data_IF_430741051644
#
_entry.id   IF_430741051644
#
_cell.length_a   1.000
_cell.length_b   1.000
_cell.length_c   1.000
_cell.angle_alpha   90.00
_cell.angle_beta   90.00
_cell.angle_gamma   90.00
#
_symmetry.space_group_name_H-M   'P 1'
#
loop_
_entity.id
_entity.type
_entity.pdbx_description
1 polymer ?
#
# COMPACT_ATOMS: atom_id res chain seq x y z
N UNK A 1 21.59 77.81 31.22
CA UNK A 1 22.63 78.23 30.70
C UNK A 1 23.49 77.63 29.83
N UNK A 2 22.81 78.38 28.24
CA UNK A 2 24.24 79.20 27.82
C UNK A 2 25.02 77.82 26.96
N UNK A 3 25.09 77.79 26.12
CA UNK A 3 25.43 78.48 25.03
C UNK A 3 26.43 77.31 23.69
N UNK A 4 26.55 77.28 22.51
CA UNK A 4 26.53 77.86 21.43
C UNK A 4 27.05 76.94 20.27
N UNK A 5 26.77 77.24 18.83
CA UNK A 5 26.90 77.63 17.94
C UNK A 5 28.45 76.78 17.43
N UNK A 6 29.05 76.43 16.46
CA UNK A 6 28.65 76.50 15.04
C UNK A 6 28.75 75.33 14.23
N UNK A 7 29.04 75.03 13.04
CA UNK A 7 28.99 75.63 11.17
C UNK A 7 30.33 75.37 10.95
N UNK A 8 30.16 74.97 9.44
CA UNK A 8 30.43 74.71 7.93
C UNK A 8 31.75 74.26 7.87
N UNK A 9 31.78 73.33 6.73
CA UNK A 9 30.96 73.67 5.43
C UNK A 9 32.47 71.99 4.54
N UNK A 10 31.22 71.64 3.75
CA UNK A 10 32.20 71.31 2.07
C UNK A 10 33.56 70.52 1.92
N UNK A 11 33.20 69.40 1.50
CA UNK A 11 34.13 69.24 0.10
C UNK A 11 33.91 68.19 -0.58
N UNK A 12 33.08 67.98 -1.52
CA UNK A 12 32.80 66.76 -2.60
C UNK A 12 33.94 66.27 -2.61
N UNK A 13 33.98 64.58 -2.95
CA UNK A 13 34.63 63.73 -3.50
C UNK A 13 33.81 62.82 -4.02
N UNK A 14 33.21 62.88 -5.40
CA UNK A 14 33.09 61.70 -5.96
C UNK A 14 34.01 60.58 -6.08
N UNK A 15 33.53 59.44 -6.04
CA UNK A 15 33.90 57.92 -5.87
C UNK A 15 32.77 57.32 -6.45
N UNK A 16 32.98 56.80 -7.92
CA UNK A 16 32.33 55.64 -8.07
C UNK A 16 32.60 54.51 -7.70
N UNK A 17 31.76 53.99 -6.98
CA UNK A 17 31.53 52.75 -6.87
C UNK A 17 30.93 51.98 -7.51
N UNK A 18 31.24 50.73 -8.12
CA UNK A 18 30.70 50.02 -9.18
C UNK A 18 29.80 49.10 -7.80
N UNK A 19 28.24 49.23 -7.85
CA UNK A 19 27.08 48.48 -7.15
C UNK A 19 27.38 47.15 -8.22
N UNK A 20 27.94 46.26 -7.85
CA UNK A 20 28.14 44.96 -8.64
C UNK A 20 26.35 44.11 -8.47
N UNK A 21 25.56 44.28 -8.61
CA UNK A 21 24.04 43.85 -8.30
C UNK A 21 24.14 42.37 -9.14
N UNK A 22 24.69 41.32 -8.19
CA UNK A 22 25.00 40.17 -8.19
C UNK A 22 23.06 39.97 -8.13
N UNK A 23 22.21 39.32 -9.42
CA UNK A 23 21.16 38.72 -9.64
C UNK A 23 21.55 37.48 -9.07
N UNK A 24 20.99 37.34 -8.21
CA UNK A 24 20.54 35.58 -7.43
C UNK A 24 19.43 35.61 -8.69
N UNK A 25 18.71 34.95 -9.45
CA UNK A 25 18.15 34.43 -10.02
C UNK A 25 17.69 33.13 -9.08
N UNK A 26 16.77 33.33 -8.25
CA UNK A 26 16.02 32.19 -7.84
C UNK A 26 15.23 31.80 -8.60
N UNK A 27 15.92 30.55 -9.29
CA UNK A 27 15.19 29.48 -10.34
C UNK A 27 13.83 29.01 -9.06
N UNK A 28 12.67 29.34 -8.56
CA UNK A 28 11.70 29.45 -8.01
C UNK A 28 11.79 28.20 -8.98
N UNK A 29 11.91 27.10 -8.80
CA UNK A 29 11.05 26.08 -9.18
C UNK A 29 9.80 26.02 -8.76
N UNK A 30 8.92 25.96 -10.07
CA UNK A 30 7.75 25.60 -10.03
C UNK A 30 7.56 24.22 -9.14
N UNK A 31 6.61 23.62 -7.94
CA UNK A 31 6.70 22.48 -7.39
C UNK A 31 5.43 21.81 -8.20
N UNK A 32 5.85 21.71 -9.16
CA UNK A 32 4.44 20.85 -10.12
C UNK A 32 4.06 19.94 -9.22
N UNK A 33 2.59 19.60 -8.95
CA UNK A 33 2.12 18.77 -8.07
C UNK A 33 1.00 18.04 -9.26
N UNK A 34 1.68 16.81 -9.39
CA UNK A 34 0.83 15.79 -10.09
C UNK A 34 -0.19 15.59 -9.84
N UNK A 35 -1.44 15.56 -10.85
CA UNK A 35 -2.72 14.91 -10.47
C UNK A 35 -2.79 13.76 -10.80
N UNK A 36 -3.12 12.93 -9.64
CA UNK A 36 -3.30 11.51 -9.90
C UNK A 36 -4.42 10.73 -11.01
N UNK A 37 -3.95 10.42 -11.76
CA UNK A 37 -4.36 9.83 -13.38
C UNK A 37 -5.23 8.43 -13.30
N UNK A 38 -6.82 8.12 -13.14
CA UNK A 38 -7.25 6.62 -13.43
C UNK A 38 -7.16 6.50 -14.50
N UNK A 39 -6.95 5.03 -14.70
CA UNK A 39 -7.44 4.66 -16.14
C UNK A 39 -7.62 2.99 -15.88
N UNK A 40 -8.08 1.76 -16.27
CA UNK A 40 -8.11 0.56 -16.65
C UNK A 40 -7.81 0.05 -18.14
N UNK A 41 -7.37 -0.57 -17.61
CA UNK A 41 -6.58 -1.88 -18.84
C UNK A 41 -7.60 -3.14 -18.93
N UNK A 42 -7.57 -3.82 -20.00
CA UNK A 42 -7.94 -4.83 -20.30
C UNK A 42 -6.95 -6.18 -20.68
N UNK A 43 -6.95 -7.03 -19.37
CA UNK A 43 -5.64 -8.27 -20.13
C UNK A 43 -7.19 -9.15 -20.93
N UNK A 44 -6.38 -9.47 -22.19
CA UNK A 44 -6.87 -10.24 -23.27
C UNK A 44 -6.83 -11.43 -22.66
N UNK A 45 -7.70 -12.99 -22.46
CA UNK A 45 -7.52 -14.06 -22.39
C UNK A 45 -6.81 -14.53 -21.12
N UNK A 46 -7.34 -13.84 -20.07
CA UNK A 46 -6.69 -14.27 -18.98
C UNK A 46 -7.27 -16.01 -18.54
N UNK A 47 -5.88 -16.10 -17.93
CA UNK A 47 -5.62 -17.31 -17.21
C UNK A 47 -5.70 -17.26 -15.83
N UNK A 48 -6.80 -17.93 -15.35
CA UNK A 48 -6.45 -18.22 -13.65
C UNK A 48 -5.95 -19.41 -13.18
N UNK A 49 -5.15 -19.10 -12.30
CA UNK A 49 -4.53 -20.59 -11.70
C UNK A 49 -5.76 -21.46 -11.60
N UNK A 50 -6.86 -22.05 -11.56
CA UNK A 50 -8.10 -22.61 -11.43
C UNK A 50 -8.10 -23.15 -13.07
N UNK A 51 -7.51 -22.85 -14.13
CA UNK A 51 -7.56 -23.21 -15.22
C UNK A 51 -8.36 -22.23 -16.32
N UNK A 52 -9.32 -21.85 -15.56
CA UNK A 52 -10.53 -20.86 -16.40
C UNK A 52 -10.05 -19.83 -17.27
N UNK A 53 -10.08 -19.49 -18.14
CA UNK A 53 -9.99 -18.27 -18.98
C UNK A 53 -10.70 -17.46 -19.24
N UNK A 54 -10.62 -16.24 -18.88
CA UNK A 54 -11.53 -14.79 -19.59
C UNK A 54 -11.54 -14.48 -20.39
N UNK A 55 -11.95 -14.35 -21.69
CA UNK A 55 -11.79 -13.46 -22.89
C UNK A 55 -11.05 -12.10 -22.22
N UNK A 56 -11.51 -11.42 -21.42
CA UNK A 56 -10.95 -10.11 -20.93
C UNK A 56 -11.41 -9.99 -18.97
N UNK A 57 -10.26 -9.53 -18.76
CA UNK A 57 -10.11 -9.41 -17.26
C UNK A 57 -9.47 -7.53 -17.40
N UNK A 58 -10.63 -6.46 -16.99
CA UNK A 58 -10.23 -5.50 -16.48
C UNK A 58 -9.54 -5.30 -15.38
N UNK A 59 -8.23 -4.17 -15.48
CA UNK A 59 -7.59 -4.07 -14.47
C UNK A 59 -7.74 -2.96 -14.19
N UNK A 60 -7.77 -1.80 -12.91
CA UNK A 60 -8.22 -0.90 -12.78
C UNK A 60 -6.72 0.17 -12.17
N UNK A 61 -6.44 1.08 -12.54
CA UNK A 61 -5.12 1.24 -11.80
C UNK A 61 -4.99 3.01 -11.73
N UNK A 62 -4.27 3.70 -11.09
CA UNK A 62 -3.84 4.70 -10.66
C UNK A 62 -2.90 5.50 -11.13
N UNK A 63 -2.30 5.90 -12.13
CA UNK A 63 -0.50 6.42 -11.99
C UNK A 63 -0.47 8.16 -11.52
N UNK A 64 0.51 8.49 -10.91
CA UNK A 64 1.41 9.70 -10.33
C UNK A 64 2.61 10.02 -11.14
N UNK A 65 3.05 10.90 -10.97
CA UNK A 65 4.52 11.37 -11.74
C UNK A 65 4.36 10.73 -13.46
N UNK A 66 5.58 11.49 -14.06
CA UNK A 66 5.97 11.00 -15.41
C UNK A 66 6.24 9.82 -16.05
N UNK A 67 5.33 8.88 -16.64
CA UNK A 67 5.41 7.92 -17.45
C UNK A 67 6.96 7.84 -17.66
N UNK A 68 7.39 8.44 -17.65
CA UNK A 68 9.20 8.40 -18.19
C UNK A 68 10.33 8.56 -16.66
N UNK A 69 9.34 9.00 -15.64
CA UNK A 69 9.81 8.80 -14.75
C UNK A 69 10.56 7.35 -13.73
N UNK A 70 11.25 7.17 -12.92
CA UNK A 70 11.81 5.64 -12.41
C UNK A 70 9.89 4.99 -11.81
N UNK A 71 9.97 3.88 -11.93
CA UNK A 71 9.15 3.25 -12.32
C UNK A 71 8.85 2.74 -10.53
N UNK A 72 7.80 3.02 -9.91
CA UNK A 72 7.40 2.11 -8.80
C UNK A 72 5.89 1.44 -8.96
N UNK A 73 5.87 0.36 -8.30
CA UNK A 73 4.83 -0.55 -8.14
C UNK A 73 3.96 -0.02 -6.72
N UNK A 74 3.00 0.40 -6.00
CA UNK A 74 2.31 0.10 -4.99
C UNK A 74 1.17 -0.34 -4.84
N UNK A 75 1.17 -1.43 -3.89
CA UNK A 75 0.12 -2.43 -3.47
C UNK A 75 -0.64 -2.54 -2.38
N UNK A 76 -2.31 -1.97 -2.29
CA UNK A 76 -3.18 -1.81 -1.79
C UNK A 76 -2.78 -3.09 -0.85
N UNK A 77 -3.69 -3.20 0.82
CA UNK A 77 -4.17 -4.13 1.24
C UNK A 77 -5.64 -4.72 1.21
N UNK A 78 -5.90 -5.88 2.05
CA UNK A 78 -7.26 -6.50 1.44
C UNK A 78 -8.52 -5.21 1.80
N UNK A 79 -9.66 -5.22 1.00
CA UNK A 79 -10.81 -4.47 1.02
C UNK A 79 -10.09 -3.37 0.75
N UNK A 80 -8.98 -2.85 0.14
CA UNK A 80 -8.73 -1.28 0.05
C UNK A 80 -8.47 -1.24 -1.98
N UNK A 81 -7.66 -0.06 -2.16
CA UNK A 81 -7.83 0.23 -3.35
C UNK A 81 -6.70 0.90 -4.11
N UNK A 82 -6.20 1.28 -5.30
CA UNK A 82 -5.08 1.53 -5.82
C UNK A 82 -5.25 3.57 -4.79
N UNK A 83 -6.13 4.25 -5.50
CA UNK A 83 -6.88 5.52 -4.75
C UNK A 83 -6.35 5.54 -3.23
N UNK A 84 -6.95 4.37 -2.71
CA UNK A 84 -6.79 4.47 -1.56
C UNK A 84 -5.72 4.66 -0.39
N UNK A 85 -4.63 4.22 -1.37
CA UNK A 85 -3.00 4.38 -0.78
C UNK A 85 -2.78 6.01 -0.99
N UNK A 86 -3.24 7.26 -1.97
CA UNK A 86 -3.43 8.48 -1.90
C UNK A 86 -3.53 9.36 -0.49
N UNK A 87 -4.02 8.45 0.34
CA UNK A 87 -4.91 8.81 2.04
C UNK A 87 -3.51 9.95 2.67
N UNK A 88 -3.84 10.85 3.12
CA UNK A 88 -2.91 12.01 3.70
C UNK A 88 -1.52 10.70 4.74
N UNK A 89 -2.12 9.77 5.04
CA UNK A 89 -1.21 9.20 6.50
C UNK A 89 0.12 7.87 5.38
N UNK A 90 -0.34 7.63 3.99
CA UNK A 90 0.76 7.08 3.28
C UNK A 90 1.00 7.72 2.42
N UNK A 91 0.39 7.94 0.65
CA UNK A 91 0.96 8.21 -0.41
C UNK A 91 1.06 9.89 0.00
N UNK A 92 0.14 11.28 0.96
CA UNK A 92 0.57 12.58 1.54
C UNK A 92 1.95 12.29 1.88
N UNK A 93 2.80 11.70 2.51
CA UNK A 93 3.98 11.33 2.90
C UNK A 93 5.01 10.96 2.56
N UNK A 94 4.71 9.63 0.66
CA UNK A 94 5.71 9.77 0.06
C UNK A 94 5.61 10.21 -1.31
N UNK A 95 4.86 10.83 -1.54
CA UNK A 95 4.39 11.41 -3.06
C UNK A 95 4.76 12.79 -3.61
N UNK A 96 4.95 13.48 -2.18
CA UNK A 96 4.73 14.32 -2.62
C UNK A 96 6.21 15.21 -2.80
N UNK A 97 6.71 16.51 -3.37
CA UNK A 97 8.17 17.34 -3.45
C UNK A 97 8.80 16.93 -2.68
N UNK A 98 10.29 16.36 -2.50
CA UNK A 98 11.15 15.93 -1.98
C UNK A 98 10.84 15.06 -0.72
N UNK A 99 9.86 14.41 -1.20
CA UNK A 99 9.27 13.32 0.06
C UNK A 99 10.07 12.01 -0.71
N UNK A 100 10.07 10.36 -0.25
CA UNK A 100 10.85 9.49 -0.31
C UNK A 100 10.56 8.86 -2.15
N UNK A 101 9.24 9.03 -2.11
CA UNK A 101 8.90 8.63 -3.51
C UNK A 101 8.10 9.80 -4.42
N UNK A 102 9.00 10.82 -4.44
CA UNK A 102 8.33 12.49 -5.11
C UNK A 102 8.09 11.79 -6.56
N UNK A 103 6.66 12.20 -7.06
CA UNK A 103 6.46 11.74 -8.05
C UNK A 103 7.51 12.93 -9.30
N UNK A 104 7.98 13.69 -9.18
CA UNK A 104 8.50 14.43 -9.75
C UNK A 104 9.51 13.54 -10.30
N UNK A 105 10.19 12.52 -9.73
CA UNK A 105 11.22 11.22 -9.89
C UNK A 105 10.53 10.45 -10.84
N UNK A 106 9.73 9.63 -9.54
CA UNK A 106 8.92 8.29 -9.47
C UNK A 106 7.68 8.06 -10.65
N UNK A 107 7.60 7.45 -11.49
CA UNK A 107 6.18 7.03 -12.15
C UNK A 107 5.41 6.38 -11.16
N UNK A 108 4.45 6.75 -10.30
CA UNK A 108 3.85 5.75 -9.20
C UNK A 108 2.70 5.14 -9.80
N UNK A 109 3.01 3.60 -9.75
CA UNK A 109 1.67 2.90 -10.14
C UNK A 109 0.60 2.02 -9.33
N UNK A 110 -0.37 2.31 -8.95
CA UNK A 110 -1.52 1.62 -8.04
C UNK A 110 -2.37 1.07 -8.66
N UNK A 111 -2.09 -0.05 -9.03
CA UNK A 111 -3.48 -1.36 -9.10
C UNK A 111 -4.49 -1.11 -8.32
N UNK A 112 -5.74 -1.36 -8.53
CA UNK A 112 -6.65 -1.72 -8.26
C UNK A 112 -6.46 -3.54 -7.77
N UNK A 113 -6.68 -4.58 -7.11
CA UNK A 113 -6.15 -5.71 -7.42
C UNK A 113 -7.78 -6.08 -7.88
N UNK A 114 -7.36 -7.79 -9.04
CA UNK A 114 -8.67 -8.42 -8.87
C UNK A 114 -9.93 -8.56 -7.86
N UNK A 115 -10.70 -8.23 -8.14
CA UNK A 115 -11.94 -8.12 -7.07
C UNK A 115 -11.95 -6.72 -6.09
N UNK A 116 -11.97 -5.73 -6.68
CA UNK A 116 -11.99 -4.45 -6.16
C UNK A 116 -12.11 -3.33 -6.67
N UNK A 117 -12.54 -2.07 -6.45
CA UNK A 117 -12.32 -0.80 -7.39
C UNK A 117 -12.85 -0.77 -8.73
N UNK A 118 -12.24 -0.53 -9.71
CA UNK A 118 -11.87 -0.23 -11.34
C UNK A 118 -11.80 -1.53 -11.58
N UNK A 119 -10.99 -2.88 -11.30
CA UNK A 119 -10.79 -4.12 -11.61
C UNK A 119 -12.45 -4.84 -11.88
N UNK A 120 -12.31 -6.33 -12.71
CA UNK A 120 -13.07 -7.05 -12.73
C UNK A 120 -13.65 -7.88 -11.50
N UNK A 121 -14.36 -7.73 -10.73
CA UNK A 121 -15.14 -8.29 -9.60
C UNK A 121 -16.32 -8.89 -9.78
N UNK A 122 -16.78 -9.85 -8.88
CA UNK A 122 -18.33 -11.11 -8.44
C UNK A 122 -18.98 -9.91 -8.94
N UNK A 123 -19.29 -8.31 -8.10
CA UNK A 123 -20.37 -7.80 -8.08
C UNK A 123 -20.10 -7.02 -9.69
N UNK A 124 -19.85 -7.01 -10.01
CA UNK A 124 -20.15 -6.43 -12.37
C UNK A 124 -20.88 -7.48 -12.99
N UNK A 125 -21.61 -8.41 -12.17
CA UNK A 125 -22.62 -9.73 -13.05
C UNK A 125 -22.38 -10.99 -12.67
N UNK A 126 -20.96 -11.52 -12.84
CA UNK A 126 -21.07 -12.77 -12.51
C UNK A 126 -21.22 -13.47 -10.72
N UNK A 127 -21.56 -12.25 -10.11
CA UNK A 127 -21.15 -13.07 -9.01
C UNK A 127 -20.74 -13.92 -7.95
N UNK A 128 -21.10 -15.58 -7.70
CA UNK A 128 -20.88 -16.39 -7.55
C UNK A 128 -19.83 -17.40 -8.27
N UNK A 129 -20.44 -17.11 -9.63
CA UNK A 129 -19.95 -17.25 -10.77
C UNK A 129 -18.31 -17.00 -11.30
N UNK A 130 -18.26 -15.60 -11.09
CA UNK A 130 -16.81 -15.15 -11.06
C UNK A 130 -15.88 -16.42 -10.76
N UNK A 131 -14.82 -16.00 -11.39
CA UNK A 131 -13.12 -16.89 -11.03
C UNK A 131 -12.72 -16.99 -9.52
N UNK A 132 -12.50 -17.90 -9.11
CA UNK A 132 -11.95 -18.35 -7.49
C UNK A 132 -10.38 -17.68 -7.93
N UNK A 133 -10.07 -16.30 -8.06
CA UNK A 133 -8.75 -15.86 -8.36
C UNK A 133 -7.99 -15.98 -7.01
N UNK A 134 -7.01 -15.86 -6.52
CA UNK A 134 -5.74 -16.08 -5.36
C UNK A 134 -4.92 -14.82 -6.25
N UNK A 135 -4.07 -15.22 -4.58
CA UNK A 135 -2.93 -13.85 -5.04
C UNK A 135 -2.14 -13.81 -6.08
N UNK A 136 -1.39 -15.24 -6.71
CA UNK A 136 -0.66 -15.29 -7.93
C UNK A 136 -1.57 -14.77 -9.13
N UNK A 137 -3.00 -15.25 -9.40
CA UNK A 137 -3.50 -14.27 -10.32
C UNK A 137 -3.54 -12.87 -10.03
N UNK A 138 -3.65 -12.24 -8.98
CA UNK A 138 -3.30 -11.12 -9.02
C UNK A 138 -2.23 -10.32 -9.36
N UNK A 139 -1.04 -11.24 -9.12
CA UNK A 139 0.53 -10.45 -9.63
C UNK A 139 0.49 -10.88 -11.10
N UNK A 140 -0.02 -12.28 -11.18
CA UNK A 140 -0.17 -12.38 -12.73
C UNK A 140 -0.84 -11.03 -13.69
N UNK A 141 -2.34 -10.42 -13.19
CA UNK A 141 -2.69 -9.01 -13.71
C UNK A 141 -1.65 -7.87 -13.54
N UNK A 142 -1.54 -7.50 -11.78
CA UNK A 142 -0.40 -6.42 -12.15
C UNK A 142 1.00 -7.09 -12.86
N UNK A 143 1.57 -7.60 -13.33
CA UNK A 143 2.29 -8.15 -14.18
C UNK A 143 2.31 -7.68 -15.72
N UNK A 144 1.18 -8.28 -16.09
CA UNK A 144 0.67 -7.49 -17.27
C UNK A 144 -0.23 -6.46 -17.35
N UNK A 145 -0.31 -5.56 -16.70
CA UNK A 145 -0.86 -4.57 -16.68
C UNK A 145 0.45 -3.69 -17.11
N UNK A 146 1.36 -3.83 -15.81
CA UNK A 146 3.17 -3.53 -16.03
C UNK A 146 3.64 -3.22 -17.54
N UNK A 147 3.41 -4.82 -17.91
CA UNK A 147 4.17 -5.08 -19.26
C UNK A 147 3.58 -5.00 -20.44
N UNK A 148 2.42 -5.22 -20.71
CA UNK A 148 1.44 -5.26 -21.53
C UNK A 148 0.75 -3.65 -21.89
N UNK A 149 0.10 -3.41 -20.67
CA UNK A 149 -0.58 -2.17 -20.24
C UNK A 149 0.33 -0.52 -20.56
N UNK A 150 1.50 -0.72 -19.63
CA UNK A 150 2.08 0.28 -19.54
C UNK A 150 3.67 0.35 -20.06
N UNK A 151 3.55 -1.18 -21.08
CA UNK A 151 4.70 -0.72 -21.92
C UNK A 151 6.37 -1.15 -20.93
N UNK A 152 6.16 -1.48 -19.94
CA UNK A 152 7.77 -1.38 -18.71
C UNK A 152 8.12 -2.35 -18.90
N UNK A 153 9.49 -2.49 -18.97
CA UNK A 153 10.38 -3.53 -19.07
C UNK A 153 10.80 -3.81 -17.45
N UNK A 154 11.03 -3.10 -16.74
CA UNK A 154 11.44 -3.05 -15.26
C UNK A 154 10.35 -2.60 -14.14
N UNK A 155 10.88 -2.60 -12.78
CA UNK A 155 10.74 -2.19 -11.75
C UNK A 155 11.57 -1.47 -10.78
N UNK A 156 11.65 -0.31 -10.47
CA UNK A 156 12.41 -0.40 -9.39
C UNK A 156 12.43 -0.44 -8.11
N UNK A 157 10.78 -0.44 -7.89
CA UNK A 157 10.66 -1.32 -6.64
C UNK A 157 9.06 -1.29 -6.67
N UNK A 158 8.53 -2.83 -5.93
CA UNK A 158 7.79 -3.14 -5.28
C UNK A 158 7.00 -2.61 -3.96
N UNK A 159 6.47 -2.38 -4.01
CA UNK A 159 6.23 -1.97 -2.17
C UNK A 159 4.44 -2.54 -1.85
N UNK A 160 4.54 -3.01 -0.57
CA UNK A 160 2.75 -3.58 -0.42
C UNK A 160 2.92 -3.46 0.69
N UNK A 161 1.38 -3.28 1.74
CA UNK A 161 1.00 -3.15 2.44
C UNK A 161 0.03 -4.78 2.51
N UNK A 162 0.23 -5.73 3.73
CA UNK A 162 -1.07 -6.76 3.98
C UNK A 162 -1.41 -7.54 2.99
N UNK A 163 -2.20 -7.70 2.30
CA UNK A 163 -2.43 -8.42 1.12
C UNK A 163 -1.26 -8.10 0.02
N UNK A 164 -1.18 -6.74 -0.34
CA UNK A 164 -0.31 -6.28 -0.90
C UNK A 164 1.38 -6.53 -0.83
N UNK A 165 1.82 -6.53 0.53
CA UNK A 165 3.10 -7.16 1.34
C UNK A 165 3.40 -8.97 1.28
N UNK A 166 1.76 -9.43 0.91
CA UNK A 166 1.91 -11.10 0.46
C UNK A 166 2.42 -10.66 -0.68
N UNK A 167 1.96 -10.28 -1.66
CA UNK A 167 1.77 -10.18 -3.32
C UNK A 167 3.10 -9.46 -3.41
N UNK A 168 3.66 -8.51 -2.74
CA UNK A 168 5.11 -8.21 -3.16
C UNK A 168 6.50 -9.42 -2.83
N UNK A 169 6.35 -10.47 -1.91
CA UNK A 169 6.92 -11.48 -1.85
C UNK A 169 6.86 -12.20 -3.10
N UNK A 170 5.66 -12.66 -3.60
CA UNK A 170 4.80 -13.58 -4.71
C UNK A 170 6.16 -12.45 -6.13
N UNK A 171 5.84 -11.16 -6.19
CA UNK A 171 6.61 -10.81 -7.12
C UNK A 171 8.27 -10.81 -7.45
N UNK A 172 8.83 -11.08 -6.13
CA UNK A 172 9.98 -11.07 -6.16
C UNK A 172 10.17 -12.71 -6.17
N UNK A 173 9.41 -13.98 -6.16
CA UNK A 173 10.00 -14.97 -6.59
C UNK A 173 9.42 -15.41 -8.14
N UNK A 174 8.22 -14.78 -8.73
CA UNK A 174 7.64 -14.82 -9.75
C UNK A 174 8.61 -14.27 -10.98
N UNK A 175 9.00 -13.03 -10.59
CA UNK A 175 9.66 -11.74 -11.62
C UNK A 175 11.02 -11.40 -11.33
N UNK A 176 12.06 -12.39 -10.60
CA UNK A 176 13.41 -11.97 -9.90
C UNK A 176 14.15 -11.49 -10.65
N UNK A 177 13.99 -10.97 -11.86
CA UNK A 177 14.99 -9.91 -12.40
C UNK A 177 14.13 -9.37 -13.03
N UNK A 178 12.80 -8.44 -12.76
CA UNK A 178 12.38 -7.68 -12.92
C UNK A 178 12.11 -6.78 -12.02
N UNK A 179 12.35 -6.66 -10.96
CA UNK A 179 12.40 -5.52 -9.69
C UNK A 179 13.71 -5.45 -8.78
N UNK A 180 14.37 -4.07 -8.94
CA UNK A 180 15.54 -4.02 -7.67
C UNK A 180 15.50 -4.28 -6.38
N UNK A 181 14.52 -3.65 -5.86
CA UNK A 181 13.72 -3.92 -4.86
C UNK A 181 12.48 -4.44 -4.29
N UNK A 182 12.24 -4.67 -3.23
CA UNK A 182 11.16 -5.02 -2.73
C UNK A 182 10.65 -4.38 -0.86
N UNK A 183 9.55 -4.05 -0.92
CA UNK A 183 9.10 -3.31 0.00
C UNK A 183 7.95 -4.37 0.91
N UNK A 184 8.10 -5.95 1.20
CA UNK A 184 6.52 -5.99 1.75
C UNK A 184 6.25 -5.71 3.55
N UNK A 185 5.42 -5.19 3.45
CA UNK A 185 5.16 -4.44 4.66
C UNK A 185 3.79 -5.42 5.46
N UNK A 186 3.59 -5.36 6.87
CA UNK A 186 2.63 -6.18 7.30
C UNK A 186 2.06 -7.50 6.75
N UNK A 187 3.47 -8.35 6.49
CA UNK A 187 3.26 -9.40 5.93
C UNK A 187 4.61 -10.62 5.97
N UNK A 188 3.84 -11.87 6.06
CA UNK A 188 4.91 -12.96 6.58
C UNK A 188 4.58 -13.64 5.60
N UNK A 189 6.52 -14.23 5.02
CA UNK A 189 6.62 -15.18 3.41
C UNK A 189 6.38 -16.53 4.47
N UNK A 190 4.97 -16.91 5.07
CA UNK A 190 4.79 -18.13 5.37
C UNK A 190 3.33 -19.02 5.03
N UNK A 191 3.19 -19.60 4.37
CA UNK A 191 1.94 -20.15 4.45
C UNK A 191 0.48 -19.79 5.38
N UNK A 192 -0.46 -18.96 4.88
CA UNK A 192 -1.61 -18.69 5.45
C UNK A 192 -2.32 -19.31 6.13
N UNK A 193 -2.03 -19.14 7.69
CA UNK A 193 -2.41 -20.04 8.83
C UNK A 193 -2.80 -19.52 10.66
N UNK A 194 -2.83 -19.89 11.29
CA UNK A 194 -3.17 -19.27 12.57
C UNK A 194 -4.18 -18.43 12.44
N UNK A 195 -4.20 -17.17 13.38
CA UNK A 195 -4.71 -16.18 13.76
C UNK A 195 -5.82 -15.47 12.39
N UNK A 196 -5.13 -15.24 11.12
CA UNK A 196 -4.98 -14.68 9.75
C UNK A 196 -5.96 -15.65 9.10
N UNK A 197 -5.84 -17.05 9.29
CA UNK A 197 -6.90 -17.53 8.78
C UNK A 197 -8.27 -17.71 8.99
N UNK A 198 -7.75 -18.30 10.58
CA UNK A 198 -8.69 -18.61 11.36
C UNK A 198 -10.01 -17.44 10.93
N UNK A 199 -9.43 -16.01 11.30
CA UNK A 199 -10.55 -14.42 11.38
C UNK A 199 -11.06 -15.01 9.83
N UNK A 200 -9.78 -14.94 9.02
CA UNK A 200 -10.86 -15.14 7.63
C UNK A 200 -12.04 -16.04 7.18
N UNK A 201 -11.74 -17.24 7.58
CA UNK A 201 -12.59 -18.84 7.50
C UNK A 201 -13.80 -18.20 7.96
N UNK A 202 -13.65 -17.76 9.74
CA UNK A 202 -15.10 -17.48 10.31
C UNK A 202 -15.83 -16.39 9.81
N UNK A 203 -15.33 -15.49 8.89
CA UNK A 203 -15.96 -14.19 8.06
C UNK A 203 -16.64 -14.99 6.95
N UNK A 204 -15.98 -15.21 6.39
CA UNK A 204 -16.31 -15.93 4.57
C UNK A 204 -17.40 -17.09 5.55
N UNK A 205 -17.22 -17.90 6.41
CA UNK A 205 -18.19 -18.89 6.52
C UNK A 205 -19.58 -18.07 7.41
N UNK A 206 -19.58 -16.94 7.95
CA UNK A 206 -20.61 -16.33 8.34
C UNK A 206 -21.43 -15.73 6.94
N UNK A 207 -20.70 -15.18 6.26
CA UNK A 207 -21.24 -15.07 5.15
C UNK A 207 -22.02 -15.78 4.14
N UNK A 208 -21.35 -17.51 4.12
CA UNK A 208 -21.83 -18.23 3.38
C UNK A 208 -23.10 -18.94 3.73
N UNK A 209 -23.22 -18.91 5.17
CA UNK A 209 -24.34 -19.61 6.45
C UNK A 209 -25.22 -18.50 6.63
N UNK A 210 -25.25 -17.64 6.03
CA UNK A 210 -26.11 -16.48 5.91
C UNK A 210 -27.19 -16.69 4.63
N UNK A 211 -28.81 -17.37 5.40
CA UNK A 211 -29.88 -17.32 4.34
C UNK A 211 -30.11 -16.29 3.09
N UNK A 212 -29.67 -15.03 3.61
CA UNK A 212 -29.88 -14.08 2.66
C UNK A 212 -28.83 -13.88 1.76
N UNK A 213 -28.10 -14.54 1.81
CA UNK A 213 -27.02 -14.56 0.54
C UNK A 213 -27.35 -15.34 -0.23
N UNK A 214 -28.16 -16.19 -0.35
CA UNK A 214 -28.72 -16.71 -1.32
C UNK A 214 -27.65 -17.54 -2.65
N UNK A 215 -26.31 -18.38 -1.49
CA UNK A 215 -25.50 -18.80 -2.43
C UNK A 215 -24.88 -17.78 -3.55
N UNK A 216 -24.74 -16.52 -3.01
CA UNK A 216 -24.13 -15.50 -4.03
C UNK A 216 -25.18 -15.03 -4.92
N UNK A 217 -26.45 -15.04 -4.67
CA UNK A 217 -27.56 -14.47 -5.56
C UNK A 217 -28.72 -13.31 -4.75
N UNK A 218 -27.88 -12.96 -4.10
CA UNK A 218 -29.10 -11.75 -2.75
C UNK A 218 -29.08 -10.62 -4.13
N UNK A 219 -30.09 -9.93 -3.64
CA UNK A 219 -30.83 -8.76 -4.04
C UNK A 219 -30.54 -7.60 -3.04
N UNK A 220 -30.22 -8.22 -1.73
CA UNK A 220 -29.79 -6.96 -1.22
C UNK A 220 -28.52 -7.80 -0.09
N UNK A 221 -28.35 -6.83 0.36
CA UNK A 221 -26.78 -7.17 0.67
C UNK A 221 -27.23 -7.54 2.26
N UNK A 222 -26.30 -9.20 2.16
CA UNK A 222 -26.69 -10.15 3.50
C UNK A 222 -26.25 -8.63 4.73
N UNK A 223 -26.92 -8.91 5.81
CA UNK A 223 -26.98 -8.79 6.95
C UNK A 223 -25.58 -9.19 7.95
N UNK A 224 -25.40 -10.90 7.62
CA UNK A 224 -23.68 -10.77 7.93
C UNK A 224 -22.37 -10.24 7.30
N UNK A 225 -22.57 -9.47 6.41
CA UNK A 225 -22.03 -8.80 6.02
C UNK A 225 -21.34 -7.61 6.78
N UNK A 226 -22.23 -6.86 6.84
CA UNK A 226 -21.65 -5.83 8.30
C UNK A 226 -20.97 -6.45 9.33
N UNK A 227 -21.45 -7.52 10.20
CA UNK A 227 -20.54 -8.11 11.28
C UNK A 227 -19.42 -8.47 10.75
N UNK A 228 -19.44 -9.35 9.71
CA UNK A 228 -17.52 -9.85 9.22
C UNK A 228 -16.89 -8.93 8.72
N UNK A 229 -17.49 -7.68 8.33
CA UNK A 229 -16.74 -6.07 7.79
C UNK A 229 -16.02 -5.63 9.19
N UNK A 230 -17.12 -5.41 10.23
CA UNK A 230 -16.49 -4.82 11.44
C UNK A 230 -15.65 -5.77 12.27
N UNK A 231 -16.30 -6.71 12.23
CA UNK A 231 -15.28 -7.63 13.04
C UNK A 231 -13.98 -8.19 12.36
N UNK A 232 -13.93 -8.04 10.66
CA UNK A 232 -12.47 -7.84 10.07
C UNK A 232 -11.61 -7.03 10.67
N UNK A 233 -12.58 -5.34 10.29
CA UNK A 233 -11.61 -4.30 11.05
C UNK A 233 -11.02 -4.24 12.71
N UNK A 234 -11.59 -4.79 13.78
CA UNK A 234 -11.45 -4.75 14.83
C UNK A 234 -9.88 -5.98 15.12
N UNK A 235 -10.37 -6.84 13.94
CA UNK A 235 -9.49 -7.55 14.54
C UNK A 235 -7.92 -7.95 13.44
N UNK A 236 -8.16 -6.41 12.75
CA UNK A 236 -6.95 -6.39 11.77
C UNK A 236 -6.09 -4.85 12.35
N UNK A 237 -7.04 -4.25 12.94
CA UNK A 237 -6.59 -2.91 12.95
C UNK A 237 -6.73 -2.49 14.57
N UNK A 238 -5.58 -1.63 14.88
CA UNK A 238 -5.65 -0.93 16.55
C UNK A 238 -5.01 -1.64 17.24
N UNK A 239 -4.45 -2.39 17.09
CA UNK A 239 -3.19 -2.95 18.44
C UNK A 239 -3.97 -3.00 19.45
N UNK A 240 -3.49 -3.98 20.81
CA UNK A 240 -3.97 -3.58 21.78
C UNK A 240 -4.15 -2.20 23.34
N UNK A 241 -3.34 -1.94 22.64
CA UNK A 241 -2.72 -0.93 23.54
C UNK A 241 -3.79 0.37 22.98
N UNK A 242 -3.76 0.51 21.34
CA UNK A 242 -4.53 1.75 20.62
C UNK A 242 -6.02 1.43 20.90
N UNK A 243 -6.44 0.24 20.59
CA UNK A 243 -8.23 -0.39 21.23
C UNK A 243 -8.60 0.07 22.36
N UNK A 244 -7.35 -0.23 23.67
CA UNK A 244 -7.84 0.03 24.93
C UNK A 244 -7.62 1.53 25.23
N UNK A 245 -6.76 2.34 24.21
CA UNK A 245 -6.65 4.12 24.77
C UNK A 245 -8.10 4.39 24.18
N UNK A 246 -8.66 3.65 22.85
CA UNK A 246 -9.83 4.08 22.41
C UNK A 246 -11.34 4.05 23.34
N UNK A 247 -10.86 2.81 23.74
CA UNK A 247 -12.28 2.46 24.51
C UNK A 247 -11.70 1.57 25.73
N UNK A 248 -11.62 2.34 26.74
CA UNK A 248 -10.57 2.20 28.01
C UNK A 248 -12.46 1.76 28.95
N UNK A 249 -13.56 2.03 28.83
CA UNK A 249 -14.63 1.08 29.55
C UNK A 249 -15.36 0.67 28.63
N UNK A 250 -16.39 -0.53 29.07
CA UNK A 250 -17.31 -0.80 28.48
C UNK A 250 -18.39 -0.37 27.62
N UNK A 251 -18.51 0.69 28.25
CA UNK A 251 -19.43 1.96 27.88
C UNK A 251 -18.64 2.58 26.48
N UNK A 252 -17.40 2.66 26.12
CA UNK A 252 -17.13 3.50 25.23
C UNK A 252 -16.62 2.19 23.88
N UNK A 253 -16.46 1.07 24.63
CA UNK A 253 -16.59 -0.01 23.70
C UNK A 253 -17.71 -0.65 23.33
N UNK A 254 -18.72 -0.46 23.81
CA UNK A 254 -20.16 -0.20 23.61
C UNK A 254 -20.53 0.24 22.31
N UNK A 255 -20.16 2.05 22.52
CA UNK A 255 -20.77 2.55 21.85
C UNK A 255 -19.87 2.50 20.47
N UNK A 256 -18.14 2.37 20.80
CA UNK A 256 -17.53 2.55 19.61
C UNK A 256 -17.94 1.08 18.74
N UNK A 257 -18.44 -0.12 18.80
CA UNK A 257 -19.14 -1.14 18.45
C UNK A 257 -20.22 -1.01 17.35
N UNK A 258 -21.46 0.13 18.56
CA UNK A 258 -22.69 0.40 17.62
C UNK A 258 -22.05 1.16 16.79
N UNK A 259 -21.73 2.63 16.69
CA UNK A 259 -21.25 3.30 15.80
C UNK A 259 -20.88 2.35 14.57
N UNK A 260 -20.06 1.41 14.58
CA UNK A 260 -19.47 0.69 13.08
C UNK A 260 -20.43 -0.01 12.70
N UNK A 261 -20.86 -0.75 13.03
CA UNK A 261 -22.09 -1.56 12.98
C UNK A 261 -23.57 -0.87 12.67
N UNK A 262 -23.52 0.87 12.82
CA UNK A 262 -24.46 1.46 12.27
C UNK A 262 -24.08 2.02 11.21
N UNK A 263 -22.40 1.92 11.02
CA UNK A 263 -22.26 2.81 9.49
C UNK A 263 -22.72 2.40 8.22
N UNK A 264 -22.70 3.20 7.44
CA UNK A 264 -23.40 2.57 5.53
C UNK A 264 -22.09 1.98 5.04
N UNK A 265 -22.28 0.48 4.80
CA UNK A 265 -21.38 -0.63 4.67
C UNK A 265 -21.18 -0.26 2.75
N UNK A 266 -20.69 0.50 2.09
CA UNK A 266 -20.62 0.62 0.37
C UNK A 266 -19.78 -0.95 -0.26
N UNK A 267 -19.99 -2.12 0.63
CA UNK A 267 -19.04 -3.48 0.34
C UNK A 267 -20.16 -4.32 -0.20
N UNK A 268 -19.52 -5.16 -1.23
CA UNK A 268 -20.46 -6.17 -1.43
C UNK A 268 -19.94 -7.75 -1.12
N UNK A 269 -20.52 -8.22 -0.80
CA UNK A 269 -20.91 -9.74 -0.25
C UNK A 269 -19.55 -10.52 -0.96
N UNK A 270 -20.21 -10.23 -2.39
CA UNK A 270 -19.62 -11.82 -2.74
C UNK A 270 -18.43 -11.19 -3.01
N UNK A 271 -17.58 -9.87 -3.39
CA UNK A 271 -17.03 -9.05 -3.40
C UNK A 271 -15.54 -9.07 -2.40
N UNK A 272 -16.29 -8.96 -1.10
CA UNK A 272 -15.33 -9.29 0.62
C UNK A 272 -14.91 -11.32 0.46
N UNK A 273 -16.11 -11.63 0.22
CA UNK A 273 -15.90 -13.17 0.61
C UNK A 273 -14.63 -13.55 -0.38
N UNK A 274 -14.31 -13.05 -1.92
CA UNK A 274 -13.61 -13.83 -2.62
C UNK A 274 -12.30 -13.34 -2.43
N UNK A 275 -12.94 -12.09 -1.94
CA UNK A 275 -10.82 -11.21 -1.81
C UNK A 275 -10.37 -11.80 0.03
N UNK A 276 -11.08 -12.00 0.55
CA UNK A 276 -10.87 -12.92 2.01
C UNK A 276 -10.01 -14.34 1.42
N UNK A 277 -11.15 -14.90 0.40
CA UNK A 277 -10.49 -16.20 0.74
C UNK A 277 -9.60 -16.53 -0.43
N UNK A 278 -9.21 -15.50 -1.56
CA UNK A 278 -8.01 -15.29 -2.45
C UNK A 278 -6.88 -15.35 -1.71
N UNK A 279 -6.49 -15.62 -0.39
CA UNK A 279 -5.22 -15.87 0.44
C UNK A 279 -5.60 -17.57 0.52
N UNK A 280 -6.43 -18.20 0.31
CA UNK A 280 -6.05 -19.47 1.28
C UNK A 280 -5.12 -20.20 0.74
N UNK A 281 -4.52 -20.50 -0.05
CA UNK A 281 -3.16 -21.50 -0.86
C UNK A 281 -1.88 -20.26 -0.83
N UNK A 282 -1.97 -18.78 -0.30
CA UNK A 282 -1.00 -18.14 -0.45
C UNK A 282 0.37 -19.28 0.25
N UNK A 283 1.42 -19.40 -0.26
CA UNK A 283 2.69 -19.86 0.65
C UNK A 283 3.98 -19.45 -0.39
N UNK A 284 4.46 -18.04 0.20
CA UNK A 284 5.92 -18.51 -0.65
C UNK A 284 7.02 -19.05 -0.23
N UNK A 285 7.16 -19.53 1.21
CA UNK A 285 7.78 -19.89 2.05
C UNK A 285 8.77 -21.05 1.20
N UNK A 286 8.73 -21.88 0.13
CA UNK A 286 9.41 -22.66 -0.52
C UNK A 286 10.25 -21.83 -1.71
N UNK A 287 10.02 -21.21 -1.76
CA UNK A 287 10.71 -20.58 -3.01
C UNK A 287 11.96 -19.05 -2.46
N UNK A 288 11.74 -18.86 -1.25
CA UNK A 288 12.35 -17.53 -1.42
C UNK A 288 13.80 -17.14 -1.60
N UNK A 289 14.67 -17.94 -1.73
CA UNK A 289 15.94 -17.98 -2.12
C UNK A 289 16.31 -17.75 -4.29
N UNK A 290 15.10 -17.81 -5.04
CA UNK A 290 14.94 -17.06 -6.17
C UNK A 290 14.58 -15.78 -6.27
N UNK A 291 14.31 -14.82 -4.93
CA UNK A 291 14.76 -13.53 -4.94
C UNK A 291 15.65 -12.48 -5.11
N UNK A 292 16.20 -12.21 -6.12
CA UNK A 292 16.82 -11.42 -6.31
C UNK A 292 17.17 -10.14 -6.06
N UNK A 293 16.12 -9.46 -5.77
CA UNK A 293 15.98 -8.03 -5.52
C UNK A 293 16.29 -7.93 -3.88
N UNK A 294 16.84 -6.73 -4.05
CA UNK A 294 17.43 -6.15 -2.28
C UNK A 294 15.52 -6.00 -1.18
N UNK A 295 15.81 -6.30 -0.29
CA UNK A 295 14.38 -6.57 0.13
C UNK A 295 14.42 -5.80 1.80
N UNK A 296 13.41 -4.92 2.09
CA UNK A 296 13.57 -4.12 3.22
C UNK A 296 11.95 -4.62 3.88
N UNK A 297 11.62 -5.75 4.82
CA UNK A 297 10.76 -5.92 5.49
C UNK A 297 10.07 -4.78 6.64
N UNK A 298 8.86 -4.55 6.39
CA UNK A 298 8.59 -3.62 7.41
C UNK A 298 7.47 -4.45 8.07
N UNK A 299 7.38 -4.25 9.33
CA UNK A 299 6.31 -4.85 10.60
C UNK A 299 6.28 -3.76 11.72
N UNK A 300 5.29 -4.69 12.25
CA UNK A 300 4.85 -3.96 13.76
C UNK A 300 5.31 -4.59 14.73
N UNK A 301 5.86 -4.44 16.29
CA UNK A 301 5.67 -5.60 17.48
C UNK A 301 4.73 -5.32 17.59
N UNK A 302 3.59 -4.87 17.63
CA UNK A 302 2.41 -5.15 18.22
C UNK A 302 0.74 -5.47 16.39
N UNK A 303 1.67 -6.04 15.92
CA UNK A 303 0.90 -6.54 14.43
C UNK A 303 0.24 -8.15 15.30
N UNK A 304 -0.76 -8.61 15.91
CA UNK A 304 -0.97 -9.50 15.98
C UNK A 304 -1.31 -10.37 14.53
N UNK A 305 -1.55 -9.98 13.37
CA UNK A 305 -1.81 -11.11 12.52
C UNK A 305 -0.44 -11.47 11.97
N UNK A 306 0.65 -10.70 12.05
CA UNK A 306 2.24 -11.21 11.97
C UNK A 306 2.92 -11.08 13.13
N UNK A 307 3.08 -11.74 14.12
CA UNK A 307 3.39 -11.88 15.41
C UNK A 307 4.60 -12.15 15.05
N UNK A 308 5.87 -10.96 15.59
CA UNK A 308 7.19 -11.06 15.51
C UNK A 308 7.98 -12.17 16.25
N UNK A 309 7.08 -12.66 17.35
CA UNK A 309 7.76 -13.77 18.18
C UNK A 309 7.80 -15.12 17.83
N UNK A 310 6.97 -15.40 16.47
CA UNK A 310 7.19 -16.67 15.80
C UNK A 310 8.62 -16.50 14.86
N UNK A 311 9.41 -15.77 14.70
CA UNK A 311 10.81 -15.69 13.82
C UNK A 311 10.67 -15.90 12.69
N UNK A 312 9.39 -16.10 11.90
CA UNK A 312 9.27 -16.19 10.67
C UNK A 312 10.15 -15.38 9.95
N UNK A 313 10.10 -14.31 9.68
CA UNK A 313 10.50 -13.15 8.99
C UNK A 313 12.02 -12.96 9.19
N UNK A 314 12.67 -13.27 10.66
CA UNK A 314 13.95 -13.24 10.90
C UNK A 314 14.56 -14.19 9.66
N UNK A 315 13.97 -15.95 10.17
CA UNK A 315 14.10 -17.16 9.51
C UNK A 315 14.05 -16.86 7.83
N UNK A 316 13.11 -16.40 6.93
CA UNK A 316 13.09 -16.23 5.66
C UNK A 316 14.53 -14.97 5.65
N UNK A 317 14.79 -14.02 5.86
CA UNK A 317 15.77 -13.35 5.52
C UNK A 317 16.95 -13.46 5.64
N UNK A 318 17.03 -14.55 6.43
CA UNK A 318 18.46 -15.67 6.44
C UNK A 318 18.79 -16.70 5.02
N UNK A 319 17.58 -16.49 4.15
CA UNK A 319 17.47 -17.45 2.85
C UNK A 319 17.44 -16.22 2.09
N UNK A 320 17.62 -14.51 2.43
CA UNK A 320 17.40 -13.45 1.17
C UNK A 320 18.48 -13.28 0.84
N UNK A 321 19.32 -12.72 0.53
CA UNK A 321 20.93 -12.22 0.34
C UNK A 321 20.23 -10.53 0.17
N UNK A 322 20.86 -10.00 1.04
CA UNK A 322 20.42 -8.36 1.01
C UNK A 322 19.38 -7.81 1.28
N UNK A 323 18.96 -8.71 2.31
CA UNK A 323 17.92 -7.89 3.22
C UNK A 323 18.04 -8.03 4.09
N UNK A 324 16.61 -6.78 4.97
CA UNK A 324 16.53 -6.47 6.09
C UNK A 324 15.75 -6.33 6.58
N UNK A 325 15.35 -6.22 8.19
CA UNK A 325 13.90 -5.79 8.62
C UNK A 325 14.30 -5.06 9.68
N UNK A 326 12.87 -4.00 9.44
CA UNK A 326 12.60 -3.26 10.58
C UNK A 326 11.22 -3.42 10.71
N UNK A 327 11.66 -3.78 12.30
CA UNK A 327 10.71 -4.15 13.12
C UNK A 327 9.99 -2.31 14.12
N UNK A 328 9.21 -1.93 13.91
CA UNK A 328 8.63 -0.71 14.42
C UNK A 328 8.01 -0.79 15.79
N UNK A 329 8.17 -0.20 17.04
CA UNK A 329 8.12 -0.74 18.31
C UNK A 329 7.15 -0.71 18.95
N UNK A 330 6.38 -1.30 19.16
CA UNK A 330 4.88 -1.11 19.87
C UNK A 330 4.70 0.07 20.83
N UNK A 331 3.76 0.55 20.71
CA UNK A 331 3.44 1.64 21.53
C UNK A 331 2.11 2.66 21.36
N UNK A 332 1.81 3.12 22.33
CA UNK A 332 0.43 3.25 22.34
C UNK A 332 -0.15 4.44 21.48
N UNK A 333 0.39 4.90 20.63
CA UNK A 333 0.42 5.28 19.31
C UNK A 333 0.29 4.54 17.68
N UNK A 334 1.31 3.22 18.29
CA UNK A 334 1.17 2.18 17.39
C UNK A 334 -0.61 1.58 16.81
N UNK A 335 -0.94 1.07 15.62
CA UNK A 335 -1.99 0.32 15.69
C UNK A 335 -1.54 -0.55 15.03
N UNK A 336 -1.18 -1.59 15.59
CA UNK A 336 -1.69 -3.09 15.54
C UNK A 336 -0.69 -3.71 13.95
N UNK A 337 -1.77 -4.24 13.30
CA UNK A 337 -1.70 -4.34 11.48
C UNK A 337 -1.85 -3.27 10.90
N UNK A 338 -1.89 -2.27 11.38
CA UNK A 338 -2.04 -0.96 11.00
C UNK A 338 -1.15 -0.27 10.75
N UNK A 339 -0.29 -0.26 11.43
CA UNK A 339 0.67 0.92 11.55
C UNK A 339 1.44 1.29 10.71
N UNK A 340 1.86 -0.03 9.57
CA UNK A 340 2.12 0.15 8.58
C UNK A 340 1.64 0.81 7.46
N UNK A 341 0.60 0.85 7.58
CA UNK A 341 -0.08 1.70 6.85
C UNK A 341 0.18 3.62 7.29
N UNK A 342 0.44 3.58 7.63
CA UNK A 342 1.19 5.47 8.22
C UNK A 342 2.31 5.35 7.99
N UNK A 343 3.08 6.09 7.30
CA UNK A 343 4.03 6.00 6.67
C UNK A 343 5.54 7.02 7.24
N UNK A 344 4.54 7.65 7.97
CA UNK A 344 5.79 8.34 9.08
C UNK A 344 6.68 7.86 9.91
N UNK A 345 6.24 6.16 10.37
CA UNK A 345 6.81 5.36 11.09
C UNK A 345 7.98 4.59 10.41
N UNK A 346 8.13 4.42 9.04
CA UNK A 346 9.17 4.09 8.11
C UNK A 346 9.49 4.91 7.11
N UNK A 347 9.42 5.81 6.59
CA UNK A 347 9.94 6.66 5.48
C UNK A 347 11.10 7.10 5.46
N UNK A 348 11.49 7.43 6.43
CA UNK A 348 13.00 7.37 6.58
C UNK A 348 14.22 6.48 6.69
N UNK A 349 13.36 5.22 6.66
CA UNK A 349 13.83 3.80 6.63
C UNK A 349 14.20 3.74 5.05
N UNK A 350 12.91 3.82 4.65
CA UNK A 350 12.68 3.45 3.63
C UNK A 350 13.75 4.48 2.22
N UNK A 351 13.82 5.68 2.52
CA UNK A 351 14.33 6.49 2.02
C UNK A 351 16.63 5.97 1.96
N UNK A 352 16.18 5.62 3.45
CA UNK A 352 17.95 5.36 3.86
C UNK A 352 18.14 4.03 2.81
N UNK A 353 17.44 2.76 2.51
CA UNK A 353 17.15 1.33 2.28
C UNK A 353 17.64 1.78 0.53
N UNK A 354 16.35 2.79 -0.48
CA UNK A 354 16.54 3.14 -1.84
C UNK A 354 17.80 3.70 -2.05
N UNK A 355 18.49 4.45 -1.06
CA UNK A 355 19.88 4.82 -1.35
C UNK A 355 20.83 3.89 -2.10
N UNK A 356 20.86 2.26 -1.38
CA UNK A 356 21.11 1.24 -1.28
C UNK A 356 21.07 0.51 -2.54
N UNK A 357 19.88 0.52 -3.50
CA UNK A 357 19.24 0.11 -4.69
C UNK A 357 19.84 0.57 -5.96
N UNK A 358 20.68 0.20 -6.82
CA UNK A 358 20.92 0.78 -7.97
C UNK A 358 19.94 0.90 -8.89
N UNK A 359 19.74 2.09 -9.64
CA UNK A 359 18.64 2.20 -10.13
C UNK A 359 19.47 2.06 -11.70
N UNK A 360 18.64 0.89 -12.12
CA UNK A 360 18.83 0.70 -13.49
C UNK A 360 18.89 2.07 -14.55
N UNK A 361 19.70 2.29 -15.24
CA UNK A 361 19.96 3.09 -16.13
C UNK A 361 19.08 2.28 -17.35
N UNK A 362 17.86 3.37 -18.27
CA UNK A 362 17.32 2.97 -19.22
C UNK A 362 17.99 2.88 -20.36
#
# INVERSE_FOLDING_TARGET
MQHYFKFVDFLYFKLFGFMLLTLLTAHSMAQTTHTPKQATWVAKDFKFHTGEVFSEVKLGYTTLGDPTGVPVLILHGTAGTGTGMLNPAFGGQLFGPGQVLDANKYFIILPDAIGVGASSKPSDGLRAKFPKYNYDDMVSGQYRLVTEGLGLKHLHLVLGNSMGGMQTWLWGIKHPAFVDALVPMASMPAAMSGRNWLTRRLIIDSIRNDPAWQNGNYTQQPPSLQFASVFFQISTSGGNEGLQKLAPSRELADKLLDTRLKAALKADANDNLYQWDSSRDYDPSRDLEKIQARVLVINSADDERNPPEFGVIEAALKRIPNSQLLLIPASPDTSGHGTTGQAKWWNKQLSAFLQTVPVQKK
#
